data_IF_045261559700
#
_entry.id   IF_045261559700
#
_cell.length_a   1.000
_cell.length_b   1.000
_cell.length_c   1.000
_cell.angle_alpha   90.00
_cell.angle_beta   90.00
_cell.angle_gamma   90.00
#
_symmetry.space_group_name_H-M   'P 1'
#
loop_
_entity.id
_entity.type
_entity.pdbx_description
1 polymer ?
#
# COMPACT_ATOMS: atom_id res chain seq x y z
N UNK A 1 -19.12 -11.79 -4.36
CA UNK A 1 -20.59 -11.84 -4.55
C UNK A 1 -21.52 -13.09 -3.54
N UNK A 2 -22.68 -12.64 -3.31
CA UNK A 2 -23.73 -13.27 -2.07
C UNK A 2 -24.75 -14.19 -2.68
N UNK A 3 -25.06 -15.48 -2.30
CA UNK A 3 -26.24 -16.06 -2.53
C UNK A 3 -26.54 -16.25 -1.20
N UNK A 4 -28.51 -16.84 -1.27
CA UNK A 4 -28.65 -16.77 0.25
C UNK A 4 -30.52 -17.80 -0.37
N UNK A 5 -30.45 -18.95 0.47
CA UNK A 5 -32.17 -19.03 0.45
C UNK A 5 -33.60 -17.85 0.11
N UNK A 6 -33.85 -17.58 -0.80
CA UNK A 6 -34.95 -16.48 -0.63
C UNK A 6 -35.98 -16.78 0.03
N UNK A 7 -36.03 -18.02 0.47
CA UNK A 7 -37.49 -18.76 1.55
C UNK A 7 -37.03 -19.72 2.44
N UNK A 8 -37.14 -19.30 3.96
CA UNK A 8 -36.75 -20.32 5.01
C UNK A 8 -38.52 -20.56 5.40
N UNK A 9 -38.85 -21.89 5.73
CA UNK A 9 -40.17 -21.99 6.26
C UNK A 9 -39.60 -21.45 7.77
N UNK A 10 -41.02 -21.51 8.66
CA UNK A 10 -41.38 -21.28 9.71
C UNK A 10 -40.86 -22.45 10.55
N UNK A 11 -39.28 -22.12 11.46
CA UNK A 11 -38.20 -22.82 12.27
C UNK A 11 -37.57 -23.88 11.21
N UNK A 12 -37.48 -23.60 10.27
CA UNK A 12 -36.62 -24.18 9.40
C UNK A 12 -35.53 -23.45 9.20
N UNK A 13 -34.27 -23.89 8.53
CA UNK A 13 -33.08 -23.50 8.44
C UNK A 13 -33.05 -23.11 6.91
N UNK A 14 -31.77 -21.80 7.08
CA UNK A 14 -31.30 -20.87 5.74
C UNK A 14 -29.64 -20.99 5.49
N UNK A 15 -29.27 -20.95 4.07
CA UNK A 15 -28.15 -20.73 3.74
C UNK A 15 -27.60 -19.56 3.07
N UNK A 16 -26.45 -18.42 3.99
CA UNK A 16 -25.99 -17.47 2.67
C UNK A 16 -24.54 -17.47 2.55
N UNK A 17 -24.04 -17.73 1.17
CA UNK A 17 -23.04 -17.69 0.88
C UNK A 17 -22.84 -16.61 0.63
N UNK A 18 -21.21 -15.67 1.37
CA UNK A 18 -20.55 -14.52 1.42
C UNK A 18 -19.30 -14.74 0.46
N UNK A 19 -19.07 -14.45 -0.94
CA UNK A 19 -17.50 -14.54 -1.24
C UNK A 19 -17.25 -12.93 -1.51
N UNK A 20 -15.55 -12.87 -0.81
CA UNK A 20 -14.62 -11.86 -0.51
C UNK A 20 -13.87 -11.96 -1.90
N UNK A 21 -13.79 -10.82 -2.83
CA UNK A 21 -12.39 -10.80 -3.77
C UNK A 21 -11.37 -10.35 -2.75
N UNK A 22 -10.09 -10.94 -2.55
CA UNK A 22 -8.98 -10.38 -1.95
C UNK A 22 -8.18 -9.37 -2.61
N UNK A 23 -8.38 -9.71 -4.03
CA UNK A 23 -7.33 -8.97 -5.32
C UNK A 23 -7.21 -7.01 -4.45
N UNK A 24 -6.09 -7.04 -4.24
CA UNK A 24 -5.15 -5.82 -3.83
C UNK A 24 -5.43 -5.39 -2.41
N UNK A 25 -6.44 -6.51 -1.67
CA UNK A 25 -5.99 -6.36 0.36
C UNK A 25 -5.11 -7.02 0.72
N UNK A 26 -4.16 -6.49 1.27
CA UNK A 26 -3.61 -6.56 2.19
C UNK A 26 -3.65 -6.68 4.03
N UNK A 27 -3.33 -7.66 4.73
CA UNK A 27 -3.78 -7.16 6.06
C UNK A 27 -4.87 -7.65 6.46
N UNK A 28 -4.90 -6.78 8.03
CA UNK A 28 -6.69 -7.14 8.78
C UNK A 28 -7.37 -6.45 7.96
N UNK A 29 -8.55 -7.00 7.59
CA UNK A 29 -9.52 -6.75 6.56
C UNK A 29 -10.83 -6.94 7.13
N UNK A 30 -11.93 -6.19 7.22
CA UNK A 30 -13.41 -6.31 7.99
C UNK A 30 -14.01 -6.31 6.41
N UNK A 31 -15.47 -6.93 6.02
CA UNK A 31 -16.00 -6.77 5.55
C UNK A 31 -17.18 -6.85 6.56
N UNK A 32 -18.58 -6.75 5.45
CA UNK A 32 -19.74 -6.48 6.74
C UNK A 32 -21.08 -6.94 5.04
N UNK A 33 -22.03 -7.55 5.29
CA UNK A 33 -22.98 -7.74 5.04
C UNK A 33 -24.29 -7.79 5.28
N UNK A 34 -25.26 -7.05 4.91
CA UNK A 34 -26.10 -7.08 5.71
C UNK A 34 -27.46 -7.60 4.69
N UNK A 35 -28.34 -8.39 5.97
CA UNK A 35 -29.19 -9.45 5.41
C UNK A 35 -30.42 -8.92 6.04
N UNK A 36 -31.71 -8.47 5.05
CA UNK A 36 -33.06 -7.92 5.14
C UNK A 36 -34.02 -9.08 5.28
N UNK A 37 -34.50 -9.08 6.44
CA UNK A 37 -35.73 -9.91 6.87
C UNK A 37 -37.50 -9.44 6.71
N UNK A 38 -38.05 -10.48 6.65
CA UNK A 38 -39.50 -10.01 7.06
C UNK A 38 -40.00 -10.75 8.27
N UNK A 39 -38.68 -10.94 9.60
CA UNK A 39 -38.88 -11.34 10.14
C UNK A 39 -39.38 -9.68 11.23
N UNK A 40 -40.80 -9.57 12.03
CA UNK A 40 -41.11 -8.72 12.77
C UNK A 40 -39.94 -8.25 13.73
N UNK A 41 -39.53 -8.54 14.67
CA UNK A 41 -38.48 -8.71 15.77
C UNK A 41 -36.94 -8.85 14.99
N UNK A 42 -36.88 -9.23 13.86
CA UNK A 42 -35.36 -9.35 13.20
C UNK A 42 -35.23 -8.52 11.99
N UNK A 43 -35.69 -7.75 11.78
CA UNK A 43 -35.66 -7.26 10.03
C UNK A 43 -34.51 -7.38 9.55
N UNK A 44 -33.81 -7.10 10.16
CA UNK A 44 -31.81 -6.93 9.51
C UNK A 44 -30.84 -7.34 10.87
N UNK A 45 -30.28 -8.06 10.00
CA UNK A 45 -29.23 -8.76 10.62
C UNK A 45 -27.70 -8.31 9.77
N UNK A 46 -26.92 -8.18 11.06
CA UNK A 46 -25.39 -7.53 10.27
C UNK A 46 -24.49 -8.35 10.23
N UNK A 47 -23.91 -9.07 9.40
CA UNK A 47 -22.94 -10.47 9.14
C UNK A 47 -21.34 -9.59 8.88
N UNK A 48 -20.29 -9.80 9.76
CA UNK A 48 -19.02 -9.74 9.67
C UNK A 48 -18.52 -10.65 9.27
N UNK A 49 -17.56 -10.58 8.06
CA UNK A 49 -16.38 -11.48 7.94
C UNK A 49 -14.43 -10.79 8.16
N UNK A 50 -13.81 -10.83 8.87
CA UNK A 50 -13.06 -10.95 9.52
C UNK A 50 -12.14 -11.78 8.70
N UNK A 51 -10.51 -11.06 8.05
CA UNK A 51 -9.71 -11.78 7.58
C UNK A 51 -8.31 -11.46 7.49
N UNK A 52 -7.18 -12.07 8.01
CA UNK A 52 -5.77 -11.49 7.35
C UNK A 52 -5.02 -11.47 5.96
N UNK A 53 -5.70 -10.72 5.02
CA UNK A 53 -4.96 -11.21 3.79
C UNK A 53 -3.66 -10.96 3.54
N UNK A 54 -2.91 -12.49 3.52
CA UNK A 54 -1.73 -12.71 3.27
C UNK A 54 -1.58 -12.31 1.73
N UNK A 55 -0.31 -11.53 1.89
CA UNK A 55 0.16 -11.30 0.09
C UNK A 55 1.76 -11.91 -0.04
N UNK A 56 2.19 -12.12 -1.09
CA UNK A 56 3.44 -12.40 -1.31
C UNK A 56 4.52 -11.80 -0.91
N UNK A 57 4.13 -10.13 -0.79
CA UNK A 57 5.43 -9.12 -0.41
C UNK A 57 4.62 -8.28 -0.06
N UNK A 58 5.18 -7.70 1.13
CA UNK A 58 4.63 -6.26 1.75
C UNK A 58 4.79 -5.37 1.36
N UNK A 59 4.42 -4.20 1.21
CA UNK A 59 5.26 -3.20 0.85
C UNK A 59 4.54 -1.80 1.36
N UNK A 60 5.39 -0.76 2.59
CA UNK A 60 5.21 -0.02 3.31
C UNK A 60 6.05 1.43 3.51
N UNK A 61 5.97 2.34 3.22
CA UNK A 61 4.35 3.07 2.27
C UNK A 61 4.58 2.66 0.77
N UNK A 62 3.04 2.22 0.07
CA UNK A 62 3.01 1.99 -1.22
C UNK A 62 3.63 3.04 -2.01
N UNK A 63 3.32 4.02 -1.50
CA UNK A 63 4.16 5.37 -2.60
C UNK A 63 4.96 6.27 -1.69
N UNK A 64 5.90 7.01 -2.80
CA UNK A 64 6.61 7.70 -1.96
C UNK A 64 6.49 8.90 -1.86
N UNK A 65 6.21 10.12 -1.30
CA UNK A 65 5.62 11.24 -1.80
C UNK A 65 6.81 12.03 -0.77
N UNK A 66 7.60 13.36 -1.28
CA UNK A 66 8.40 13.66 -0.90
C UNK A 66 7.47 15.47 -1.12
N UNK A 67 7.57 16.36 -0.04
CA UNK A 67 7.10 17.56 -0.32
C UNK A 67 7.81 18.36 0.71
N UNK A 68 8.38 19.07 0.52
CA UNK A 68 9.64 20.19 1.25
C UNK A 68 9.95 21.31 0.11
N UNK A 69 10.53 22.16 0.98
CA UNK A 69 11.26 23.55 0.45
C UNK A 69 12.38 23.60 -0.21
N UNK A 70 12.59 24.26 -1.19
CA UNK A 70 13.84 24.65 -1.74
C UNK A 70 15.52 24.51 -0.90
N UNK A 71 15.93 23.60 -1.80
CA UNK A 71 17.37 23.37 -1.17
C UNK A 71 17.02 22.18 0.28
N UNK A 72 16.37 21.73 0.72
CA UNK A 72 15.69 20.93 1.58
C UNK A 72 16.45 19.45 1.11
N UNK A 73 17.10 18.71 1.83
CA UNK A 73 17.63 17.26 1.31
C UNK A 73 16.05 16.69 2.43
N UNK A 74 15.70 15.78 1.96
CA UNK A 74 14.21 14.75 3.03
C UNK A 74 15.31 13.30 2.46
N UNK A 75 14.73 12.46 3.66
CA UNK A 75 14.91 11.15 3.33
C UNK A 75 13.43 10.54 3.58
N UNK A 76 13.14 9.47 2.85
CA UNK A 76 12.06 8.74 3.54
C UNK A 76 12.24 6.84 3.00
N UNK A 77 11.72 6.23 3.95
CA UNK A 77 12.10 4.86 3.86
C UNK A 77 10.83 4.08 3.59
N UNK A 78 11.11 2.58 2.24
CA UNK A 78 9.87 2.22 2.23
C UNK A 78 10.71 0.79 2.90
N UNK A 79 9.77 0.16 3.23
CA UNK A 79 10.11 -1.39 4.01
C UNK A 79 9.48 -2.15 2.84
N UNK A 80 10.55 -3.26 2.69
CA UNK A 80 10.07 -4.49 1.70
C UNK A 80 9.71 -5.75 2.39
N UNK A 81 8.79 -6.35 2.88
CA UNK A 81 8.90 -7.69 3.67
C UNK A 81 8.21 -9.15 2.91
N UNK A 82 9.21 -10.37 3.00
CA UNK A 82 8.46 -11.35 2.51
C UNK A 82 7.58 -11.31 3.30
N UNK A 83 6.44 -12.19 2.47
CA UNK A 83 4.81 -12.36 2.90
C UNK A 83 5.33 -14.44 2.86
N UNK A 84 5.88 -15.10 2.28
CA UNK A 84 6.15 -16.52 2.09
C UNK A 84 7.59 -16.81 2.81
N UNK A 85 7.79 -18.11 3.36
CA UNK A 85 8.92 -18.62 4.19
C UNK A 85 10.31 -18.51 3.22
N UNK A 86 9.90 -18.87 1.95
CA UNK A 86 11.15 -19.11 0.64
C UNK A 86 11.66 -17.53 1.22
N UNK A 87 12.91 -17.24 1.26
CA UNK A 87 14.01 -15.82 0.79
C UNK A 87 13.83 -15.10 -0.82
N UNK A 88 13.35 -13.74 -0.37
CA UNK A 88 13.08 -13.20 -1.23
C UNK A 88 14.03 -12.64 -1.93
N UNK A 89 14.37 -12.24 -3.13
CA UNK A 89 15.32 -11.37 -3.40
C UNK A 89 14.74 -10.00 -4.29
N UNK A 90 15.66 -9.10 -4.64
CA UNK A 90 15.37 -7.86 -4.83
C UNK A 90 16.32 -7.28 -5.41
N UNK A 91 16.06 -7.34 -7.34
CA UNK A 91 17.06 -6.62 -7.87
C UNK A 91 16.53 -5.57 -8.93
N UNK A 92 17.20 -4.33 -8.46
CA UNK A 92 16.73 -2.87 -9.39
C UNK A 92 16.61 -2.85 -10.62
N UNK A 93 15.63 -2.78 -11.09
CA UNK A 93 16.05 -3.03 -13.12
C UNK A 93 15.99 -1.68 -13.69
N UNK A 94 14.76 -0.65 -12.79
CA UNK A 94 14.52 0.58 -13.75
C UNK A 94 14.33 1.71 -12.71
N UNK A 95 15.12 2.84 -12.90
CA UNK A 95 14.98 4.20 -11.80
C UNK A 95 15.28 4.87 -12.75
N UNK A 96 13.93 6.28 -12.69
CA UNK A 96 14.10 7.49 -14.08
C UNK A 96 13.97 8.80 -12.64
N UNK A 97 14.46 8.98 -11.63
CA UNK A 97 14.35 10.28 -10.77
C UNK A 97 16.09 10.44 -10.37
N UNK A 98 17.29 9.86 -11.55
CA UNK A 98 18.58 10.27 -11.50
C UNK A 98 18.49 11.51 -11.36
N UNK A 99 19.29 12.17 -11.03
CA UNK A 99 19.74 14.02 -10.37
C UNK A 99 18.64 14.44 -9.46
N UNK A 100 17.30 13.86 -9.54
CA UNK A 100 16.35 14.77 -8.29
C UNK A 100 16.65 13.43 -7.03
N UNK A 101 16.67 12.44 -6.99
CA UNK A 101 16.55 11.59 -6.27
C UNK A 101 18.00 10.28 -5.77
N UNK A 102 18.85 9.94 -5.37
CA UNK A 102 19.23 8.83 -4.87
C UNK A 102 18.41 7.88 -3.63
N UNK A 103 18.67 6.32 -4.39
CA UNK A 103 18.71 5.77 -3.04
C UNK A 103 19.59 4.03 -3.02
N UNK A 104 19.46 3.86 -1.42
CA UNK A 104 19.57 2.85 -1.49
C UNK A 104 19.05 1.68 -0.69
N UNK A 105 19.73 0.06 -1.05
CA UNK A 105 18.73 -0.50 -0.73
C UNK A 105 19.40 -1.62 0.15
N UNK A 106 18.81 -1.38 1.38
CA UNK A 106 19.59 -2.43 2.76
C UNK A 106 18.91 -3.32 3.02
N UNK A 107 19.40 -5.03 2.76
CA UNK A 107 19.08 -5.47 3.57
C UNK A 107 19.05 -6.10 4.95
N UNK A 108 18.09 -6.54 5.95
CA UNK A 108 17.82 -5.68 6.99
C UNK A 108 17.60 -7.32 7.79
N UNK A 109 17.34 -8.22 7.27
CA UNK A 109 16.58 -9.82 7.77
C UNK A 109 17.25 -10.16 6.32
N UNK A 110 18.47 -11.01 5.98
CA UNK A 110 18.32 -11.70 4.96
C UNK A 110 17.17 -12.61 4.07
N UNK A 111 16.59 -12.29 3.22
CA UNK A 111 15.54 -12.52 2.15
C UNK A 111 14.42 -12.43 2.93
N UNK A 112 14.36 -11.74 3.92
CA UNK A 112 12.75 -10.73 4.78
C UNK A 112 12.55 -9.90 4.85
N UNK A 113 13.40 -8.87 5.14
CA UNK A 113 12.92 -7.35 5.65
C UNK A 113 14.24 -6.51 5.10
N UNK A 114 13.78 -5.79 3.47
CA UNK A 114 14.68 -4.79 3.03
C UNK A 114 14.05 -3.30 3.68
N UNK A 115 14.72 -2.47 3.56
CA UNK A 115 15.09 -1.38 3.48
C UNK A 115 15.25 -0.06 2.47
N UNK A 116 14.38 0.19 1.69
CA UNK A 116 14.75 0.88 0.87
C UNK A 116 14.60 2.54 1.15
N UNK A 117 15.91 3.45 1.10
CA UNK A 117 16.52 4.94 1.82
C UNK A 117 16.50 5.78 0.40
N UNK A 118 15.33 6.29 -0.01
CA UNK A 118 15.19 7.32 -0.89
C UNK A 118 15.88 8.62 -0.65
N UNK A 119 16.86 9.15 -1.11
CA UNK A 119 17.34 10.50 -0.26
C UNK A 119 16.95 12.03 -1.26
N UNK A 120 16.25 12.80 -1.41
CA UNK A 120 16.36 13.91 -2.52
C UNK A 120 17.64 15.10 -2.52
N UNK A 121 17.87 15.17 -3.54
CA UNK A 121 18.88 16.21 -3.70
C UNK A 121 18.21 17.41 -3.57
N UNK A 122 18.98 18.07 -2.61
CA UNK A 122 19.01 19.59 -2.94
C UNK A 122 19.29 20.48 -4.18
N UNK A 123 18.03 21.19 -4.44
CA UNK A 123 17.95 21.92 -5.83
C UNK A 123 17.17 22.57 -5.76
N UNK A 124 16.69 23.37 -7.16
CA UNK A 124 15.30 24.15 -7.17
C UNK A 124 13.95 23.98 -7.34
N UNK A 125 13.40 24.48 -6.52
CA UNK A 125 11.82 24.33 -6.66
C UNK A 125 11.07 23.50 -7.93
N UNK A 126 10.61 22.44 -7.96
CA UNK A 126 10.24 21.27 -8.65
C UNK A 126 9.26 20.08 -8.60
N UNK A 127 8.35 19.91 -9.30
CA UNK A 127 7.41 18.89 -9.12
C UNK A 127 8.04 17.72 -9.92
N UNK A 128 8.01 16.60 -9.41
CA UNK A 128 8.85 15.47 -10.40
C UNK A 128 7.91 14.15 -9.58
N UNK A 129 7.48 13.17 -10.66
CA UNK A 129 6.64 12.02 -10.83
C UNK A 129 7.73 11.11 -11.06
N UNK A 130 7.69 9.71 -10.80
CA UNK A 130 8.70 8.70 -11.26
C UNK A 130 8.37 7.65 -10.41
N UNK A 131 9.39 6.35 -10.59
CA UNK A 131 9.41 5.29 -9.92
C UNK A 131 10.63 4.80 -9.78
N UNK A 132 10.84 3.69 -8.93
CA UNK A 132 11.70 2.98 -8.92
C UNK A 132 10.97 1.38 -9.03
N UNK A 133 11.52 0.26 -10.36
CA UNK A 133 11.25 -1.15 -10.21
C UNK A 133 12.54 -1.96 -9.88
N UNK A 134 11.17 -3.20 -9.11
CA UNK A 134 12.49 -4.09 -8.63
C UNK A 134 11.89 -5.51 -9.15
N UNK A 135 12.98 -5.98 -9.60
CA UNK A 135 12.34 -7.52 -10.04
C UNK A 135 12.62 -8.35 -8.84
N UNK A 136 11.93 -9.26 -8.57
CA UNK A 136 11.71 -10.30 -7.31
C UNK A 136 11.39 -11.85 -8.14
N UNK A 137 12.14 -12.74 -7.00
CA UNK A 137 12.09 -14.23 -7.41
C UNK A 137 10.63 -14.78 -7.16
N UNK A 138 9.83 -14.21 -6.46
CA UNK A 138 8.56 -14.95 -6.17
C UNK A 138 7.43 -14.85 -7.94
N UNK A 139 6.98 -15.60 -8.59
CA UNK A 139 6.49 -16.03 -9.70
C UNK A 139 4.87 -15.11 -9.85
N UNK A 140 4.40 -14.69 -8.31
CA UNK A 140 3.23 -14.49 -8.43
C UNK A 140 3.17 -13.07 -8.53
N UNK A 141 4.18 -12.46 -7.62
CA UNK A 141 4.46 -10.72 -7.76
C UNK A 141 6.32 -10.79 -8.24
N UNK A 142 6.51 -10.67 -9.90
CA UNK A 142 7.70 -10.67 -10.20
C UNK A 142 8.40 -8.98 -10.10
N UNK A 143 7.43 -8.41 -10.16
CA UNK A 143 8.09 -6.91 -10.54
C UNK A 143 7.19 -6.00 -8.89
N UNK A 144 8.04 -5.13 -8.27
CA UNK A 144 7.48 -4.26 -7.62
C UNK A 144 7.45 -2.95 -8.13
N UNK A 145 6.61 -1.88 -8.24
CA UNK A 145 6.60 -0.90 -8.89
C UNK A 145 6.57 0.46 -7.76
N UNK A 146 7.73 0.88 -7.08
CA UNK A 146 7.17 1.90 -6.25
C UNK A 146 7.28 3.31 -6.88
N UNK A 147 6.49 3.91 -6.63
CA UNK A 147 5.74 4.97 -7.17
C UNK A 147 6.16 6.40 -6.65
N UNK A 148 6.87 7.19 -6.92
CA UNK A 148 7.71 7.91 -5.93
C UNK A 148 7.20 9.46 -6.87
N UNK A 149 6.92 10.37 -5.83
CA UNK A 149 6.48 12.09 -6.49
C UNK A 149 7.04 12.99 -5.35
N UNK A 150 7.64 14.36 -5.88
CA UNK A 150 8.46 14.89 -5.04
C UNK A 150 7.56 16.15 -5.88
N UNK A 151 7.16 17.38 -4.59
CA UNK A 151 6.80 18.44 -4.84
C UNK A 151 8.28 19.87 -3.64
N UNK A 152 8.93 20.30 -4.80
CA UNK A 152 9.80 21.01 -3.80
C UNK A 152 9.35 23.39 -3.72
N UNK A 153 8.88 23.57 -3.17
CA UNK A 153 8.11 24.94 -3.31
C UNK A 153 9.25 25.62 -3.08
N UNK A 154 9.49 26.79 -3.71
CA UNK A 154 10.66 27.94 -3.47
C UNK A 154 10.05 28.62 -2.04
N UNK A 155 10.96 29.01 -0.86
CA UNK A 155 10.82 29.68 0.26
C UNK A 155 10.61 31.14 -0.22
N UNK A 156 9.53 31.51 0.47
CA UNK A 156 8.83 33.21 0.24
C UNK A 156 9.54 33.45 1.81
N UNK A 157 9.98 34.22 1.52
CA UNK A 157 11.12 35.56 2.60
C UNK A 157 9.65 36.21 2.77
N UNK A 158 10.02 36.27 4.54
CA UNK A 158 8.47 37.00 4.53
C UNK A 158 8.79 38.74 4.46
N UNK A 159 7.73 39.37 3.81
CA UNK A 159 7.54 40.88 3.18
C UNK A 159 7.91 40.91 4.86
N UNK A 160 8.53 41.85 5.48
CA UNK A 160 8.36 42.87 6.18
C UNK A 160 9.81 42.98 7.02
N UNK A 161 10.59 43.57 6.82
CA UNK A 161 11.63 44.31 7.63
C UNK A 161 12.20 45.45 7.06
N UNK A 162 11.83 46.46 6.68
CA UNK A 162 12.27 47.80 5.57
C UNK A 162 12.13 48.64 6.90
N UNK A 163 14.03 49.11 6.86
CA UNK A 163 14.99 50.00 7.66
C UNK A 163 14.14 51.20 8.45
#
# INVERSE_FOLDING_TARGET
MASFDRAIPPGGEGKITLSVRTKSYEGAHRWSAEVHTNDPKMKTIDLYVKAFVKVPIYLSPRYVNFNGREGQSLTRVVEIRAGRDEPLTLTPSQFNLEGKLTYTVDEIEKGKIFKIRFTSIPGAPQAYHGFLNLETNYPEKPEINIRIRGRFVKVKKPAGESS
#
